data_IF_430759363376
#
_entry.id   IF_430759363376
#
_cell.length_a   1.000
_cell.length_b   1.000
_cell.length_c   1.000
_cell.angle_alpha   90.00
_cell.angle_beta   90.00
_cell.angle_gamma   90.00
#
_symmetry.space_group_name_H-M   'P 1'
#
loop_
_entity.id
_entity.type
_entity.pdbx_description
1 polymer ?
#
# COMPACT_ATOMS: atom_id res chain seq x y z
N UNK A 1 -6.59 -15.04 15.51
CA UNK A 1 -6.07 -16.06 15.23
C UNK A 1 -6.30 -15.86 13.33
N UNK A 2 -7.51 -16.14 12.73
CA UNK A 2 -7.73 -15.79 11.72
C UNK A 2 -7.13 -14.61 10.71
N UNK A 3 -7.94 -13.36 11.56
CA UNK A 3 -7.19 -11.92 11.09
C UNK A 3 -5.53 -11.97 10.89
N UNK A 4 -4.85 -12.48 11.86
CA UNK A 4 -3.32 -12.93 11.72
C UNK A 4 -3.01 -13.68 10.39
N UNK A 5 -3.46 -14.59 10.24
CA UNK A 5 -3.46 -15.40 9.09
C UNK A 5 -4.14 -15.07 8.01
N UNK A 6 -5.31 -14.38 7.82
CA UNK A 6 -5.10 -13.56 6.57
C UNK A 6 -4.48 -12.81 6.16
N UNK A 7 -3.66 -11.73 7.19
CA UNK A 7 -2.71 -10.85 7.04
C UNK A 7 -0.94 -11.68 6.72
N UNK A 8 -0.83 -12.87 6.89
CA UNK A 8 0.29 -13.41 6.60
C UNK A 8 -0.19 -13.58 4.99
N UNK A 9 -1.19 -14.25 4.48
CA UNK A 9 -1.56 -14.36 3.34
C UNK A 9 -1.38 -12.91 2.36
N UNK A 10 -1.91 -12.18 2.31
CA UNK A 10 -1.85 -10.89 2.19
C UNK A 10 -0.46 -10.84 2.22
N UNK A 11 0.25 -10.87 2.85
CA UNK A 11 2.21 -10.51 3.07
C UNK A 11 2.68 -11.34 1.97
N UNK A 12 2.28 -12.62 1.65
CA UNK A 12 2.79 -13.19 0.49
C UNK A 12 2.17 -12.93 -0.78
N UNK A 13 0.95 -12.38 -1.17
CA UNK A 13 0.55 -11.63 -2.29
C UNK A 13 1.35 -10.29 -2.76
N UNK A 14 2.00 -9.96 -1.58
CA UNK A 14 2.39 -8.60 -1.57
C UNK A 14 3.87 -8.41 -1.67
N UNK A 15 4.38 -9.56 -1.31
CA UNK A 15 6.04 -10.00 -1.63
C UNK A 15 5.80 -10.03 -3.09
N UNK A 16 5.42 -10.77 -3.83
CA UNK A 16 5.56 -10.99 -5.27
C UNK A 16 4.81 -9.88 -5.98
N UNK A 17 4.12 -8.64 -5.70
CA UNK A 17 3.60 -7.72 -6.05
C UNK A 17 4.83 -6.82 -7.07
N UNK A 18 5.82 -6.28 -6.06
CA UNK A 18 6.52 -5.57 -6.40
C UNK A 18 7.38 -5.83 -7.36
N UNK A 19 7.57 -7.24 -7.95
CA UNK A 19 8.44 -7.68 -8.78
C UNK A 19 7.63 -7.77 -10.23
N UNK A 20 6.10 -7.27 -9.96
CA UNK A 20 5.66 -7.44 -11.38
C UNK A 20 5.07 -5.53 -11.47
N UNK A 21 5.39 -5.12 -10.99
CA UNK A 21 5.43 -3.85 -10.53
C UNK A 21 6.75 -2.76 -11.25
N UNK A 22 7.68 -3.48 -10.43
CA UNK A 22 9.27 -3.15 -11.18
C UNK A 22 9.15 -3.42 -12.95
N UNK A 23 8.61 -5.06 -12.98
CA UNK A 23 8.84 -5.65 -14.04
C UNK A 23 8.03 -4.49 -15.28
N UNK A 24 6.98 -4.28 -14.70
CA UNK A 24 5.81 -3.53 -15.93
C UNK A 24 6.56 -1.68 -16.05
N UNK A 25 7.31 -1.31 -15.27
CA UNK A 25 8.06 0.00 -15.26
C UNK A 25 9.53 0.10 -15.79
N UNK A 26 9.73 -1.03 -16.96
CA UNK A 26 10.62 -1.19 -17.66
C UNK A 26 10.72 -0.24 -19.10
N UNK A 27 9.82 -0.23 -19.54
CA UNK A 27 8.91 0.34 -21.05
C UNK A 27 7.70 1.22 -20.98
N UNK A 28 7.74 1.85 -19.65
CA UNK A 28 6.30 2.33 -19.47
C UNK A 28 6.90 3.27 -18.15
N UNK A 29 6.17 4.97 -18.36
CA UNK A 29 6.41 5.56 -17.07
C UNK A 29 5.49 5.42 -15.46
N UNK A 30 5.73 5.52 -14.21
CA UNK A 30 4.88 5.54 -13.70
C UNK A 30 3.28 5.62 -13.69
N UNK A 31 3.10 7.09 -14.68
CA UNK A 31 2.03 7.59 -14.71
C UNK A 31 1.27 6.55 -15.42
N UNK A 32 1.70 5.98 -16.65
CA UNK A 32 1.04 4.72 -17.64
C UNK A 32 0.54 4.11 -16.95
N UNK A 33 1.65 3.76 -16.03
CA UNK A 33 1.37 2.03 -15.37
C UNK A 33 0.24 2.17 -14.72
N UNK A 34 0.27 3.22 -13.60
CA UNK A 34 -0.59 3.00 -12.71
C UNK A 34 -1.97 3.50 -13.52
N UNK A 35 -2.29 4.39 -14.40
CA UNK A 35 -3.48 4.44 -15.07
C UNK A 35 -4.23 3.08 -15.78
N UNK A 36 -3.18 2.27 -16.23
CA UNK A 36 -3.81 1.24 -16.99
C UNK A 36 -4.01 0.29 -16.24
N UNK A 37 -3.25 -0.19 -15.01
CA UNK A 37 -3.85 -0.89 -14.15
C UNK A 37 -4.88 -0.43 -13.12
N UNK A 38 -5.56 1.19 -12.90
CA UNK A 38 -6.73 1.34 -12.39
C UNK A 38 -7.64 1.25 -13.36
N UNK A 39 -7.66 1.39 -14.64
CA UNK A 39 -8.27 1.15 -15.92
C UNK A 39 -8.93 -0.43 -15.63
N UNK A 40 -8.00 -1.43 -15.76
CA UNK A 40 -7.96 -2.54 -15.74
C UNK A 40 -8.69 -3.39 -14.29
N UNK A 41 -8.55 -2.71 -13.41
CA UNK A 41 -9.13 -3.11 -12.09
C UNK A 41 -10.41 -2.50 -11.50
N UNK A 42 -10.79 -1.28 -11.89
CA UNK A 42 -12.08 -1.52 -11.84
C UNK A 42 -12.93 -2.02 -13.01
N UNK A 43 -12.65 -1.95 -14.11
CA UNK A 43 -13.06 -2.75 -14.84
C UNK A 43 -13.67 -4.52 -14.19
N UNK A 44 -13.08 -4.97 -13.78
CA UNK A 44 -12.88 -6.04 -13.00
C UNK A 44 -13.62 -6.09 -11.79
N UNK A 45 -13.93 -4.90 -10.75
CA UNK A 45 -14.21 -4.73 -9.55
C UNK A 45 -15.96 -4.32 -9.97
N UNK A 46 -16.07 -3.81 -11.19
CA UNK A 46 -17.33 -3.43 -11.86
C UNK A 46 -17.89 -4.68 -12.53
N UNK A 47 -16.96 -5.78 -13.21
CA UNK A 47 -17.76 -6.85 -13.13
C UNK A 47 -18.23 -7.44 -12.02
N UNK A 48 -17.65 -7.78 -10.87
CA UNK A 48 -17.82 -8.67 -10.08
C UNK A 48 -19.02 -8.03 -9.11
N UNK A 49 -18.97 -6.92 -8.72
CA UNK A 49 -19.82 -6.10 -8.35
C UNK A 49 -21.33 -6.72 -8.88
N UNK A 50 -21.60 -6.77 -10.20
CA UNK A 50 -22.70 -6.74 -11.43
C UNK A 50 -22.85 -8.34 -10.83
N UNK A 51 -22.19 -9.52 -10.50
CA UNK A 51 -21.70 -10.89 -10.81
C UNK A 51 -22.53 -11.22 -9.76
N UNK A 52 -22.19 -10.68 -8.50
CA UNK A 52 -22.52 -10.94 -7.13
C UNK A 52 -23.60 -10.01 -6.69
N UNK A 53 -24.66 -9.09 -7.60
CA UNK A 53 -25.54 -8.59 -7.20
C UNK A 53 -25.47 -7.54 -6.17
N UNK A 54 -23.92 -6.96 -5.87
CA UNK A 54 -23.91 -6.10 -5.03
C UNK A 54 -23.85 -4.44 -5.59
N UNK A 55 -24.42 -4.16 -6.79
CA UNK A 55 -24.66 -3.24 -7.23
C UNK A 55 -25.44 -2.27 -6.23
N UNK A 56 -26.36 -2.69 -5.64
CA UNK A 56 -27.54 -1.44 -4.92
C UNK A 56 -26.62 -1.34 -3.67
N UNK A 57 -25.84 -1.90 -3.24
CA UNK A 57 -24.94 -1.90 -1.43
C UNK A 57 -23.86 -0.73 -2.55
N UNK A 58 -22.96 -0.85 -3.09
CA UNK A 58 -21.98 0.57 -3.71
C UNK A 58 -23.08 1.54 -3.84
N UNK A 59 -24.03 2.18 -4.44
CA UNK A 59 -24.47 3.46 -4.87
C UNK A 59 -25.18 3.84 -3.39
N UNK A 60 -25.78 3.05 -2.72
CA UNK A 60 -26.29 3.33 -1.33
C UNK A 60 -24.85 4.12 -0.10
N UNK A 61 -23.96 4.00 -0.48
CA UNK A 61 -23.04 4.60 0.29
C UNK A 61 -23.16 5.93 0.49
N UNK A 62 -23.25 6.29 1.91
CA UNK A 62 -23.63 7.75 2.34
C UNK A 62 -22.55 8.70 1.60
N UNK A 63 -22.80 10.15 2.07
CA UNK A 63 -22.02 11.22 1.95
C UNK A 63 -20.60 11.30 2.20
N UNK A 64 -20.80 11.10 3.68
CA UNK A 64 -19.92 10.78 4.56
C UNK A 64 -18.84 9.88 4.32
N UNK A 65 -19.38 8.99 4.27
CA UNK A 65 -18.20 7.50 3.94
C UNK A 65 -17.84 7.55 2.80
N UNK A 66 -18.78 8.04 1.33
CA UNK A 66 -18.01 8.26 0.09
C UNK A 66 -16.86 9.38 0.03
N UNK A 67 -16.63 10.27 0.60
CA UNK A 67 -15.48 11.12 1.15
C UNK A 67 -14.50 10.82 1.95
N UNK A 68 -14.90 9.84 2.81
CA UNK A 68 -13.38 9.08 2.62
C UNK A 68 -12.99 7.89 2.34
N UNK A 69 -13.38 7.08 1.30
CA UNK A 69 -13.09 6.58 0.43
C UNK A 69 -12.71 7.29 -1.13
N UNK A 70 -12.97 8.62 -1.04
CA UNK A 70 -12.61 9.02 -2.38
C UNK A 70 -10.98 9.73 -1.65
N UNK A 71 -10.80 10.31 -0.88
CA UNK A 71 -10.01 10.76 -0.12
C UNK A 71 -8.82 9.66 0.23
N UNK A 72 -9.41 8.49 0.78
CA UNK A 72 -8.29 7.59 0.64
C UNK A 72 -7.84 7.38 -0.92
N UNK A 73 -8.86 7.23 -1.60
CA UNK A 73 -8.35 6.90 -3.02
C UNK A 73 -6.97 7.90 -3.81
N UNK A 74 -7.67 8.97 -3.61
CA UNK A 74 -6.40 9.79 -3.90
C UNK A 74 -5.56 10.06 -2.94
N UNK A 75 -5.08 9.29 -1.81
CA UNK A 75 -3.68 10.08 -1.24
C UNK A 75 -3.22 8.42 -1.09
N UNK A 76 -3.70 7.25 -0.79
CA UNK A 76 -2.91 6.19 -1.16
C UNK A 76 -3.30 5.37 -2.53
N UNK A 77 -3.94 5.35 -3.49
CA UNK A 77 -4.25 5.27 -4.65
C UNK A 77 -3.43 5.92 -5.84
N UNK A 78 -3.86 7.46 -5.62
CA UNK A 78 -3.04 8.25 -6.91
C UNK A 78 -1.92 8.53 -6.06
N UNK A 79 -1.87 9.46 -5.59
CA UNK A 79 -0.41 10.42 -4.71
C UNK A 79 1.28 9.69 -4.19
N UNK A 80 0.00 8.60 -3.48
CA UNK A 80 1.16 7.24 -2.81
C UNK A 80 1.72 6.28 -3.90
N UNK A 81 1.06 5.67 -4.68
CA UNK A 81 1.50 4.86 -5.78
C UNK A 81 1.88 5.46 -6.64
N UNK A 82 1.58 6.83 -6.99
CA UNK A 82 2.82 7.59 -7.85
C UNK A 82 4.27 7.68 -7.92
N UNK A 83 3.93 8.40 -6.40
CA UNK A 83 5.58 8.34 -5.64
C UNK A 83 6.62 6.85 -5.65
N UNK A 84 5.69 5.82 -5.14
CA UNK A 84 6.03 4.62 -4.96
C UNK A 84 6.71 4.00 -6.27
N UNK A 85 5.99 3.83 -7.59
CA UNK A 85 6.73 3.56 -8.65
C UNK A 85 7.59 4.69 -9.14
N UNK A 86 7.30 5.65 -9.10
CA UNK A 86 8.67 6.91 -9.59
C UNK A 86 9.90 6.31 -8.78
N UNK A 87 9.88 5.89 -7.17
CA UNK A 87 11.15 5.34 -6.24
C UNK A 87 11.25 4.03 -6.94
N UNK A 88 10.25 3.18 -7.04
CA UNK A 88 10.37 2.16 -8.08
C UNK A 88 11.48 2.10 -9.15
N UNK A 89 11.05 2.82 -9.54
CA UNK A 89 11.51 3.22 -10.94
C UNK A 89 13.27 3.75 -11.11
N UNK A 90 13.57 4.23 -10.15
CA UNK A 90 14.95 4.91 -9.52
C UNK A 90 15.83 3.68 -9.13
N UNK A 91 15.35 2.98 -8.14
CA UNK A 91 16.27 2.26 -7.33
C UNK A 91 15.79 0.45 -7.61
N UNK A 92 16.40 -0.20 -6.91
CA UNK A 92 16.31 -1.70 -6.63
C UNK A 92 15.03 -1.84 -6.22
N UNK A 93 14.17 -3.06 -6.46
CA UNK A 93 12.85 -3.24 -5.74
C UNK A 93 12.96 -3.23 -4.27
N UNK A 94 14.23 -4.27 -3.80
CA UNK A 94 14.04 -4.95 -2.68
C UNK A 94 14.83 -3.85 -1.38
N UNK A 95 15.16 -2.81 -2.12
CA UNK A 95 15.57 -1.32 -1.06
C UNK A 95 14.35 -0.59 -1.24
N UNK A 96 13.98 -0.33 -2.31
CA UNK A 96 12.37 0.53 -1.89
C UNK A 96 11.37 -0.07 -1.05
N UNK A 97 10.93 -1.55 -1.14
CA UNK A 97 10.24 -2.26 -0.11
C UNK A 97 10.54 -1.90 1.39
N UNK A 98 12.04 -2.45 1.30
CA UNK A 98 12.17 -2.25 2.78
C UNK A 98 11.98 -0.74 3.43
N UNK A 99 12.29 0.40 2.35
CA UNK A 99 11.98 1.38 2.91
C UNK A 99 10.12 1.78 3.04
N UNK A 100 9.33 1.16 2.49
CA UNK A 100 8.47 1.78 2.22
C UNK A 100 7.86 0.66 3.67
N UNK A 101 8.27 -0.44 3.71
CA UNK A 101 7.85 -1.13 4.80
C UNK A 101 8.01 -0.40 6.27
N UNK A 102 8.20 0.67 6.47
CA UNK A 102 8.59 1.55 7.33
C UNK A 102 7.43 2.38 7.53
N UNK A 103 6.53 2.03 6.92
CA UNK A 103 5.27 3.09 7.49
C UNK A 103 4.12 2.61 8.93
N UNK A 104 4.36 1.31 9.02
CA UNK A 104 3.57 0.91 10.59
C UNK A 104 4.14 2.08 11.32
N UNK A 105 4.95 2.44 11.54
CA UNK A 105 5.95 4.02 12.13
C UNK A 105 4.53 5.05 12.12
N UNK A 106 4.24 5.71 10.25
CA UNK A 106 3.54 6.68 10.16
C UNK A 106 2.19 6.29 10.44
N UNK A 107 1.87 5.44 10.57
CA UNK A 107 0.40 4.43 10.50
C UNK A 107 0.23 4.65 12.55
N UNK A 108 1.29 4.35 13.23
CA UNK A 108 1.17 4.60 14.87
C UNK A 108 0.87 6.51 14.89
N UNK A 109 1.45 7.07 14.01
CA UNK A 109 1.40 8.78 14.90
C UNK A 109 0.38 8.62 13.91
N UNK A 110 -0.05 8.92 12.96
CA UNK A 110 -1.34 9.40 12.47
C UNK A 110 -2.64 8.55 13.07
N UNK A 111 -2.73 7.42 13.84
CA UNK A 111 -3.51 6.87 14.57
C UNK A 111 -3.64 7.33 15.78
N UNK A 112 -2.53 7.84 15.86
CA UNK A 112 -2.57 8.96 17.73
C UNK A 112 -3.16 10.14 17.24
N UNK A 113 -2.47 10.93 15.94
CA UNK A 113 -3.41 12.08 15.72
C UNK A 113 -4.90 12.23 15.46
N UNK A 114 -4.91 11.32 14.68
CA UNK A 114 -6.64 11.45 13.85
C UNK A 114 -7.69 10.51 14.88
N UNK A 115 -6.68 9.26 15.31
CA UNK A 115 -8.19 8.68 16.09
C UNK A 115 -8.41 8.08 17.55
N UNK A 116 -6.72 8.56 18.20
CA UNK A 116 -6.54 8.95 19.42
C UNK A 116 -6.07 7.49 20.12
N UNK A 117 -5.49 6.67 18.98
CA UNK A 117 -4.63 5.44 19.31
C UNK A 117 -3.50 5.74 19.94
N UNK A 118 -3.64 4.92 21.53
CA UNK A 118 -2.09 5.34 21.96
C UNK A 118 -1.32 4.25 21.98
N UNK A 119 -0.25 4.01 20.85
CA UNK A 119 0.71 2.76 21.17
C UNK A 119 1.18 2.24 22.54
N UNK A 120 0.82 1.10 22.81
CA UNK A 120 1.73 0.39 23.84
C UNK A 120 3.00 0.48 23.41
N UNK A 121 3.43 0.13 24.77
CA UNK A 121 5.10 -0.37 24.71
C UNK A 121 5.71 -0.92 23.91
N UNK A 122 5.01 -1.99 23.81
CA UNK A 122 5.66 -3.23 22.43
C UNK A 122 5.18 -2.68 21.44
N UNK A 123 4.33 -2.34 21.26
CA UNK A 123 3.77 -1.76 19.50
C UNK A 123 4.67 -0.73 18.98
N UNK A 124 5.74 0.04 20.06
CA UNK A 124 6.89 0.85 20.10
C UNK A 124 7.98 -0.01 19.39
N UNK A 125 8.04 -1.14 20.43
CA UNK A 125 9.41 -1.97 19.99
C UNK A 125 9.25 -2.60 18.94
N UNK A 126 8.34 -2.90 18.47
CA UNK A 126 7.78 -3.65 17.33
C UNK A 126 7.95 -2.69 16.06
N UNK A 127 7.61 -1.79 15.82
CA UNK A 127 8.17 -0.47 15.05
C UNK A 127 9.64 0.07 15.03
N UNK A 128 9.78 -0.06 16.06
CA UNK A 128 11.80 0.09 16.11
C UNK A 128 12.44 -1.08 15.07
N UNK A 129 11.97 -2.26 15.75
CA UNK A 129 12.60 -3.41 15.27
C UNK A 129 12.52 -3.33 13.46
N UNK A 130 11.19 -2.82 12.94
CA UNK A 130 11.06 -2.62 11.63
C UNK A 130 11.32 -1.94 10.91
N UNK A 131 11.85 -0.50 11.32
CA UNK A 131 12.73 0.93 11.31
C UNK A 131 14.18 -0.11 11.14
N UNK A 132 14.66 -0.62 11.84
CA UNK A 132 16.08 -1.22 12.44
C UNK A 132 16.52 -2.09 10.82
N UNK A 133 15.19 -3.35 11.13
CA UNK A 133 15.66 -3.97 9.84
C UNK A 133 15.57 -3.63 8.44
N UNK A 134 14.67 -2.15 8.28
CA UNK A 134 14.32 -1.74 7.38
C UNK A 134 16.07 -0.97 7.01
N UNK A 135 16.24 -0.18 8.04
CA UNK A 135 18.17 0.37 7.77
C UNK A 135 18.86 -1.05 7.21
N UNK A 136 19.01 -2.33 7.63
CA UNK A 136 19.72 -3.20 7.92
C UNK A 136 19.90 -3.49 6.42
N UNK A 137 18.72 -3.95 5.75
CA UNK A 137 18.24 -4.41 4.10
C UNK A 137 19.34 -3.48 3.50
N UNK A 138 19.11 -1.84 3.59
CA UNK A 138 19.74 -1.21 2.26
C UNK A 138 21.36 -0.97 2.98
N UNK A 139 21.71 -1.13 4.49
CA UNK A 139 23.07 -0.89 4.59
C UNK A 139 24.68 -1.20 3.79
N UNK A 140 24.16 -2.24 3.10
CA UNK A 140 25.01 -2.20 1.79
C UNK A 140 24.74 -1.43 0.46
N UNK A 141 23.69 -0.44 0.54
CA UNK A 141 23.50 -0.04 -0.87
C UNK A 141 23.65 1.99 -0.27
N UNK A 142 24.29 1.98 0.64
CA UNK A 142 24.44 3.19 1.23
C UNK A 142 25.87 3.34 1.77
N UNK A 143 26.68 2.31 1.90
CA UNK A 143 28.21 2.37 1.89
C UNK A 143 29.18 2.26 0.09
N UNK A 144 28.16 2.41 -0.37
CA UNK A 144 28.45 2.69 -2.21
C UNK A 144 28.59 3.90 -2.75
#
# INVERSE_FOLDING_TARGET
MKATFIAFLVAMIFGINPIFEKLSLKDASPLSVITIRFIFTSLCLVCLVLATGRFAQVIAVDGRTLFWILLSGLIGGLIGLFLYFTALQMADTSKIVAIVATFPMFTAIYAYLFLGESPGPMRITGIAFIVIGSILIEWNLLAD
#
